data_IF_049709468230
#
_entry.id   IF_049709468230
#
_cell.length_a   1.000
_cell.length_b   1.000
_cell.length_c   1.000
_cell.angle_alpha   90.00
_cell.angle_beta   90.00
_cell.angle_gamma   90.00
#
_symmetry.space_group_name_H-M   'P 1'
#
loop_
_entity.id
_entity.type
_entity.pdbx_description
1 polymer ?
#
# COMPACT_ATOMS: atom_id res chain seq x y z
N UNK A 1 53.90 -35.65 49.10
CA UNK A 1 53.18 -34.81 48.89
C UNK A 1 52.70 -34.44 47.62
N UNK A 2 51.38 -33.80 48.01
CA UNK A 2 50.83 -33.79 46.17
C UNK A 2 51.18 -32.51 45.53
N UNK A 3 50.87 -32.37 43.92
CA UNK A 3 51.30 -31.38 43.64
C UNK A 3 50.44 -30.89 42.37
N UNK A 4 49.67 -30.25 42.66
CA UNK A 4 48.41 -30.35 41.44
C UNK A 4 48.20 -29.55 40.41
N UNK A 5 47.63 -30.18 39.33
CA UNK A 5 47.34 -30.16 38.28
C UNK A 5 46.46 -28.73 37.90
N UNK A 6 47.19 -28.31 37.28
CA UNK A 6 46.36 -26.61 37.54
C UNK A 6 45.98 -26.64 35.62
N UNK A 7 44.90 -27.62 34.95
CA UNK A 7 44.20 -26.78 33.86
C UNK A 7 43.37 -25.63 34.02
N UNK A 8 44.34 -24.77 32.59
CA UNK A 8 43.84 -23.37 32.72
C UNK A 8 42.33 -23.43 31.73
N UNK A 9 41.60 -23.06 32.59
CA UNK A 9 40.25 -23.13 31.74
C UNK A 9 40.08 -21.57 30.66
N UNK A 10 39.79 -22.06 29.47
CA UNK A 10 39.80 -20.96 28.40
C UNK A 10 38.28 -20.96 28.50
N UNK A 11 37.87 -19.78 28.96
CA UNK A 11 35.97 -19.60 28.63
C UNK A 11 36.55 -18.62 27.18
N UNK A 12 36.33 -19.07 26.10
CA UNK A 12 35.33 -18.54 25.36
C UNK A 12 34.41 -18.13 25.07
N UNK A 13 34.25 -16.78 25.06
CA UNK A 13 32.70 -15.80 25.23
C UNK A 13 32.38 -16.00 23.59
N UNK A 14 31.52 -17.10 23.26
CA UNK A 14 30.89 -16.69 21.92
C UNK A 14 29.60 -16.38 22.17
N UNK A 15 29.89 -14.85 21.98
CA UNK A 15 28.89 -13.86 21.06
C UNK A 15 27.98 -14.41 20.26
N UNK A 16 27.15 -14.67 20.49
CA UNK A 16 25.75 -15.34 19.91
C UNK A 16 25.15 -13.96 19.28
N UNK A 17 25.68 -13.39 18.33
CA UNK A 17 24.82 -12.16 17.51
C UNK A 17 23.50 -12.55 16.89
N UNK A 18 22.29 -12.29 17.44
CA UNK A 18 21.11 -12.62 17.31
C UNK A 18 20.86 -11.62 16.08
N UNK A 19 21.06 -11.89 14.86
CA UNK A 19 20.41 -11.99 14.10
C UNK A 19 19.19 -11.71 13.69
N UNK A 20 18.21 -10.87 14.90
CA UNK A 20 16.86 -10.83 14.45
C UNK A 20 16.14 -10.77 13.30
N UNK A 21 16.07 -11.38 12.44
CA UNK A 21 15.21 -11.93 11.38
C UNK A 21 14.39 -10.91 11.23
N UNK A 22 13.96 -9.13 11.51
CA UNK A 22 12.89 -8.89 11.24
C UNK A 22 12.13 -9.22 9.78
N UNK A 23 10.79 -9.90 10.12
CA UNK A 23 10.47 -10.43 8.67
C UNK A 23 9.93 -8.82 8.59
N UNK A 24 10.56 -7.61 8.02
CA UNK A 24 10.11 -6.81 7.17
C UNK A 24 9.57 -7.05 5.85
N UNK A 25 8.08 -6.94 5.87
CA UNK A 25 7.45 -7.69 5.14
C UNK A 25 7.58 -6.52 4.02
N UNK A 26 8.21 -6.37 2.92
CA UNK A 26 8.56 -5.11 1.57
C UNK A 26 7.03 -5.14 1.34
N UNK A 27 6.59 -3.89 0.89
CA UNK A 27 5.75 -3.46 -0.16
C UNK A 27 5.90 -4.62 -1.24
N UNK A 28 5.83 -5.81 -1.11
CA UNK A 28 6.11 -6.69 -2.73
C UNK A 28 4.51 -6.64 -3.49
N UNK A 29 4.54 -6.70 -4.50
CA UNK A 29 4.05 -6.87 -5.29
C UNK A 29 3.27 -8.37 -5.59
N UNK A 30 2.08 -8.21 -5.34
CA UNK A 30 0.87 -9.51 -5.54
C UNK A 30 0.89 -10.50 -6.65
N UNK A 31 1.48 -9.02 -7.89
CA UNK A 31 1.63 -9.82 -9.23
C UNK A 31 3.03 -9.78 -10.08
N UNK A 32 3.49 -10.83 -10.97
CA UNK A 32 4.36 -11.24 -11.19
C UNK A 32 4.87 -9.83 -12.58
N UNK A 33 4.09 -8.76 -12.57
CA UNK A 33 4.58 -7.82 -13.64
C UNK A 33 3.68 -6.23 -13.13
N UNK A 34 4.02 -5.90 -11.69
CA UNK A 34 3.28 -4.91 -11.19
C UNK A 34 2.72 -3.49 -12.23
N UNK A 35 3.75 -3.07 -13.47
CA UNK A 35 3.16 -2.60 -14.44
C UNK A 35 2.05 -2.05 -15.06
N UNK A 36 2.58 -3.66 -15.95
CA UNK A 36 1.45 -4.04 -16.71
C UNK A 36 0.10 -4.78 -15.56
N UNK A 37 0.16 -5.18 -15.12
CA UNK A 37 -1.21 -5.06 -14.21
C UNK A 37 -1.82 -3.59 -13.24
N UNK A 38 -1.01 -2.34 -12.74
CA UNK A 38 -1.64 -1.43 -12.41
C UNK A 38 -2.21 -0.90 -14.43
N UNK A 39 -1.38 -0.47 -15.06
CA UNK A 39 -1.74 -0.26 -16.55
C UNK A 39 -3.65 -0.68 -16.94
N UNK A 40 -3.35 -2.29 -16.75
CA UNK A 40 -4.58 -3.23 -16.87
C UNK A 40 -5.64 -2.78 -15.76
N UNK A 41 -5.52 -2.29 -14.44
CA UNK A 41 -6.41 -1.59 -13.29
C UNK A 41 -6.81 -0.58 -14.10
N UNK A 42 -6.41 0.52 -14.33
CA UNK A 42 -6.38 1.76 -14.67
C UNK A 42 -7.59 1.58 -16.01
N UNK A 43 -6.85 0.74 -16.86
CA UNK A 43 -7.62 0.65 -18.41
C UNK A 43 -9.06 0.38 -18.09
N UNK A 44 -9.15 -0.66 -16.74
CA UNK A 44 -10.32 -1.22 -16.64
C UNK A 44 -11.43 -0.46 -15.93
N UNK A 45 -11.37 0.67 -15.86
CA UNK A 45 -12.12 1.80 -14.56
C UNK A 45 -13.12 2.06 -15.31
N UNK A 46 -13.13 1.90 -16.43
CA UNK A 46 -14.54 2.48 -17.13
C UNK A 46 -16.14 1.45 -17.18
N UNK A 47 -15.54 0.37 -16.65
CA UNK A 47 -15.98 -0.77 -16.90
C UNK A 47 -16.45 -1.20 -15.29
N UNK A 48 -15.78 -0.30 -14.51
CA UNK A 48 -15.89 -0.17 -12.65
C UNK A 48 -14.49 -1.52 -12.40
N UNK A 49 -14.12 -1.92 -13.05
CA UNK A 49 -12.77 -2.91 -12.46
C UNK A 49 -13.54 -4.45 -12.97
N UNK A 50 -14.57 -4.67 -14.13
CA UNK A 50 -14.80 -6.09 -14.11
C UNK A 50 -14.39 -6.91 -14.23
N UNK A 51 -13.35 -6.87 -15.11
CA UNK A 51 -12.55 -8.40 -15.37
C UNK A 51 -11.82 -8.55 -14.16
N UNK A 52 -10.85 -7.37 -12.96
CA UNK A 52 -10.36 -7.83 -11.64
C UNK A 52 -11.16 -7.38 -10.91
N UNK A 53 -12.83 -8.16 -10.53
CA UNK A 53 -13.78 -8.33 -9.79
C UNK A 53 -13.39 -9.96 -9.22
N UNK A 54 -13.24 -10.30 -8.30
CA UNK A 54 -13.55 -11.47 -7.78
C UNK A 54 -14.37 -11.94 -6.75
N UNK A 55 -14.60 -12.82 -5.15
CA UNK A 55 -15.83 -12.84 -4.65
C UNK A 55 -16.43 -11.06 -4.46
N UNK A 56 -17.66 -11.60 -4.71
CA UNK A 56 -18.20 -10.12 -3.62
C UNK A 56 -18.85 -10.16 -2.29
N UNK A 57 -19.16 -9.34 -1.83
CA UNK A 57 -19.97 -9.12 -0.52
C UNK A 57 -21.09 -8.10 -0.77
N UNK A 58 -22.19 -8.32 -0.33
CA UNK A 58 -23.55 -7.25 -1.14
C UNK A 58 -23.92 -6.51 0.25
N UNK A 59 -23.64 -5.41 0.35
CA UNK A 59 -24.11 -4.64 1.22
C UNK A 59 -25.46 -3.27 0.17
N UNK A 60 -25.88 -2.90 1.45
CA UNK A 60 -27.28 -1.92 0.95
C UNK A 60 -27.24 -1.04 0.26
N UNK A 61 -25.55 -0.26 0.16
CA UNK A 61 -25.02 0.53 -0.57
C UNK A 61 -23.93 0.80 -1.44
N UNK A 62 -23.20 -0.72 -1.52
CA UNK A 62 -21.82 -1.01 -1.83
C UNK A 62 -21.76 -2.40 -2.23
N UNK A 63 -21.43 -2.34 -2.94
CA UNK A 63 -20.72 -3.95 -3.26
C UNK A 63 -19.14 -4.35 -2.88
N UNK A 64 -18.86 -5.00 -2.36
CA UNK A 64 -17.17 -4.99 -2.04
C UNK A 64 -17.01 -6.10 -2.62
N UNK A 65 -15.84 -6.20 -3.96
CA UNK A 65 -15.18 -7.19 -4.44
C UNK A 65 -14.07 -7.77 -4.27
N UNK A 66 -13.23 -8.65 -3.30
CA UNK A 66 -12.05 -8.96 -3.48
C UNK A 66 -11.59 -9.45 -4.73
N UNK A 67 -10.04 -8.29 -4.78
CA UNK A 67 -9.92 -8.58 -6.31
C UNK A 67 -8.68 -9.46 -6.34
N UNK A 68 -9.01 -10.16 -8.33
CA UNK A 68 -8.37 -10.90 -8.27
C UNK A 68 -6.70 -10.98 -8.35
N UNK A 69 -6.10 -9.61 -8.51
CA UNK A 69 -5.31 -9.07 -8.60
C UNK A 69 -4.78 -8.08 -7.52
N UNK A 70 -3.70 -7.77 -7.17
CA UNK A 70 -3.07 -6.96 -5.97
C UNK A 70 -2.09 -6.21 -6.29
N UNK A 71 -1.91 -5.14 -6.74
CA UNK A 71 -0.91 -4.15 -6.87
C UNK A 71 -0.11 -4.05 -5.94
N UNK A 72 -0.71 -3.99 -4.77
CA UNK A 72 0.32 -4.57 -3.25
C UNK A 72 -0.44 -5.67 -2.88
N UNK A 73 0.48 -6.82 -2.45
CA UNK A 73 0.50 -7.71 -1.84
C UNK A 73 -0.02 -7.32 -0.38
N UNK A 74 -0.83 -7.34 0.28
CA UNK A 74 -1.84 -7.45 0.89
C UNK A 74 -3.70 -7.24 1.09
N UNK A 75 -4.58 -6.05 1.20
CA UNK A 75 -5.91 -6.16 0.87
C UNK A 75 -6.63 -5.53 0.17
N UNK A 76 -6.56 -5.63 -1.02
CA UNK A 76 -7.22 -5.57 -1.87
C UNK A 76 -8.49 -5.44 -2.47
N UNK A 77 -9.54 -4.45 -2.68
CA UNK A 77 -11.18 -4.74 -2.66
C UNK A 77 -10.93 -3.60 -3.84
N UNK A 78 -12.19 -4.55 -4.76
CA UNK A 78 -12.96 -3.05 -5.69
C UNK A 78 -14.48 -3.02 -4.88
N UNK A 79 -14.78 -1.64 -4.73
CA UNK A 79 -15.56 -0.93 -3.92
C UNK A 79 -17.17 -0.60 -4.85
N UNK A 80 -17.58 -1.25 -5.41
CA UNK A 80 -19.01 -0.86 -6.55
C UNK A 80 -20.37 -0.35 -5.46
N UNK A 81 -20.35 1.39 -5.94
CA UNK A 81 -22.01 1.58 -5.55
C UNK A 81 -22.97 1.73 -6.47
N UNK A 82 -23.93 1.84 -5.55
CA UNK A 82 -25.32 1.76 -6.62
C UNK A 82 -25.72 2.96 -7.76
N UNK A 83 -24.91 3.61 -7.87
CA UNK A 83 -25.14 5.03 -8.30
C UNK A 83 -23.92 4.97 -10.26
N UNK A 84 -23.37 3.30 -9.92
CA UNK A 84 -21.98 3.21 -11.03
C UNK A 84 -20.87 3.59 -11.13
N UNK A 85 -20.62 4.26 -10.07
CA UNK A 85 -18.59 4.57 -8.91
C UNK A 85 -18.52 3.35 -8.82
N UNK A 86 -17.56 2.77 -8.76
CA UNK A 86 -16.05 2.35 -8.62
C UNK A 86 -14.73 2.86 -8.17
N UNK A 87 -14.32 1.75 -7.36
CA UNK A 87 -12.89 2.08 -6.50
C UNK A 87 -12.57 1.03 -6.75
N UNK A 88 -11.01 0.60 -7.09
CA UNK A 88 -10.38 0.02 -6.77
C UNK A 88 -9.08 0.30 -5.48
N UNK A 89 -9.19 -0.30 -4.72
CA UNK A 89 -8.15 -0.19 -3.23
C UNK A 89 -7.37 -0.84 -3.01
N UNK A 90 -6.58 -1.07 -2.35
CA UNK A 90 -5.40 -1.42 -1.55
C UNK A 90 -5.31 -1.04 0.00
N UNK A 91 -5.29 -2.00 0.62
CA UNK A 91 -4.71 -1.13 2.28
C UNK A 91 -3.50 -2.77 2.86
N UNK A 92 -2.19 -1.71 3.03
CA UNK A 92 -1.02 -2.71 3.73
C UNK A 92 -1.02 -1.93 5.20
N UNK A 93 -1.08 -2.24 6.23
CA UNK A 93 -0.78 -2.55 7.63
C UNK A 93 0.76 -2.34 7.65
N UNK A 94 1.41 -1.47 8.70
CA UNK A 94 3.06 -0.97 8.64
C UNK A 94 2.68 -1.60 10.41
N UNK A 95 3.82 -1.99 10.80
CA UNK A 95 4.52 -1.92 12.54
C UNK A 95 4.70 -0.58 12.85
N UNK A 96 5.11 0.15 12.11
CA UNK A 96 5.56 1.41 12.50
C UNK A 96 5.50 2.82 11.42
N UNK A 97 5.92 3.61 12.03
CA UNK A 97 5.99 4.76 11.01
C UNK A 97 7.17 4.72 10.29
N UNK A 98 8.35 4.45 10.31
CA UNK A 98 9.55 3.98 9.66
C UNK A 98 9.34 3.42 8.75
N UNK A 99 8.75 2.26 8.90
CA UNK A 99 8.18 0.99 7.75
C UNK A 99 7.11 1.48 6.61
N UNK A 100 6.16 2.44 7.41
CA UNK A 100 4.61 3.08 6.56
C UNK A 100 5.66 4.31 5.67
N UNK A 101 6.59 4.77 6.26
CA UNK A 101 7.25 6.01 5.37
C UNK A 101 8.51 4.92 4.01
N UNK A 102 8.83 4.20 4.43
CA UNK A 102 9.56 3.40 3.27
C UNK A 102 8.59 2.64 2.42
N UNK A 103 7.37 2.02 3.13
CA UNK A 103 6.49 1.67 2.03
C UNK A 103 5.93 2.64 1.09
N UNK A 104 5.50 3.73 1.76
CA UNK A 104 4.83 4.60 0.84
C UNK A 104 5.88 5.22 0.17
N UNK A 105 7.21 5.77 0.06
CA UNK A 105 8.20 5.98 -0.81
C UNK A 105 8.18 5.19 -1.69
N UNK A 106 8.41 3.73 -1.31
CA UNK A 106 8.79 2.80 -2.71
C UNK A 106 7.26 2.57 -3.51
N UNK A 107 6.23 2.30 -2.93
CA UNK A 107 5.37 2.47 -3.73
C UNK A 107 4.96 3.77 -4.31
N UNK A 108 5.38 5.03 -4.19
CA UNK A 108 5.09 5.86 -5.07
C UNK A 108 6.62 6.25 -6.18
N UNK A 109 7.70 5.70 -6.04
CA UNK A 109 8.45 5.46 -7.07
C UNK A 109 8.00 4.30 -7.72
N UNK A 110 7.24 3.12 -7.69
CA UNK A 110 6.52 2.64 -8.39
C UNK A 110 5.76 2.89 -9.42
N UNK A 111 4.57 3.10 -8.93
CA UNK A 111 3.43 4.36 -9.37
C UNK A 111 3.76 5.10 -10.61
N UNK A 112 4.81 6.47 -10.17
CA UNK A 112 5.59 7.16 -10.72
C UNK A 112 6.19 7.07 -12.28
N UNK A 113 6.89 5.17 -11.72
CA UNK A 113 7.67 5.08 -13.21
C UNK A 113 6.45 4.43 -13.67
N UNK A 114 5.62 3.21 -13.45
CA UNK A 114 4.25 2.86 -13.86
C UNK A 114 3.59 3.54 -14.86
N UNK A 115 3.03 4.35 -14.32
CA UNK A 115 1.89 5.25 -15.11
C UNK A 115 2.34 5.74 -16.56
N UNK A 116 3.91 6.25 -15.80
CA UNK A 116 4.57 7.22 -16.99
C UNK A 116 3.85 8.57 -16.92
N UNK A 117 5.18 9.33 -18.10
CA UNK A 117 4.98 10.75 -18.26
C UNK A 117 3.79 11.76 -18.44
N UNK A 118 2.82 11.02 -18.77
CA UNK A 118 1.23 11.91 -19.55
C UNK A 118 0.86 12.04 -17.75
N UNK A 119 1.10 11.79 -16.71
CA UNK A 119 0.16 11.30 -15.30
C UNK A 119 1.42 12.58 -14.51
N UNK A 120 0.19 13.26 -13.98
CA UNK A 120 0.86 14.19 -12.80
C UNK A 120 1.05 13.97 -11.27
N UNK A 121 1.90 14.26 -11.10
CA UNK A 121 1.74 13.86 -9.40
C UNK A 121 1.80 15.34 -8.53
N UNK A 122 0.69 15.41 -7.41
CA UNK A 122 0.49 16.20 -6.51
C UNK A 122 0.31 15.59 -5.31
N UNK A 123 1.80 15.95 -4.78
CA UNK A 123 2.12 15.92 -3.06
C UNK A 123 1.12 16.74 -2.08
N UNK A 124 0.75 16.00 -1.11
CA UNK A 124 -0.33 16.45 0.18
C UNK A 124 -0.53 16.14 1.22
N UNK A 125 -0.55 16.88 2.21
CA UNK A 125 -0.66 16.57 3.72
C UNK A 125 -2.11 15.73 3.30
N UNK A 126 -2.10 14.28 3.97
CA UNK A 126 -3.81 13.61 4.86
C UNK A 126 -4.26 14.09 5.77
N UNK A 127 -5.10 14.96 5.77
CA UNK A 127 -5.68 15.10 6.84
C UNK A 127 -7.05 14.21 7.16
N UNK A 128 -7.68 14.47 8.02
CA UNK A 128 -8.40 14.04 9.05
C UNK A 128 -9.27 14.34 9.84
N UNK A 129 -10.35 14.65 9.84
CA UNK A 129 -11.05 16.36 10.89
C UNK A 129 -10.26 17.36 11.50
N UNK A 130 -10.15 18.17 9.94
CA UNK A 130 -9.33 19.27 10.28
C UNK A 130 -7.89 19.22 10.90
N UNK A 131 -7.37 18.30 11.26
CA UNK A 131 -6.16 17.47 11.78
C UNK A 131 -5.10 16.69 10.82
N UNK A 132 -4.15 17.14 10.38
CA UNK A 132 -2.94 16.23 9.41
C UNK A 132 -2.65 14.26 10.26
N UNK A 133 -2.69 13.74 9.71
CA UNK A 133 -2.99 12.32 9.69
C UNK A 133 -2.77 11.65 8.29
N UNK A 134 -1.62 12.15 8.16
CA UNK A 134 -0.12 11.23 7.73
C UNK A 134 0.02 12.48 5.92
N UNK A 135 0.23 11.49 4.69
CA UNK A 135 0.75 12.11 3.38
C UNK A 135 -0.32 11.69 1.99
N UNK A 136 -0.28 12.21 1.29
CA UNK A 136 -0.83 11.67 0.23
C UNK A 136 -0.09 12.35 -0.91
N UNK A 137 -0.39 11.05 -2.12
CA UNK A 137 0.20 11.40 -3.25
C UNK A 137 -0.65 10.88 -4.44
N UNK A 138 -1.39 11.73 -5.23
CA UNK A 138 -2.29 11.99 -5.93
C UNK A 138 -1.61 12.01 -7.78
N UNK A 139 -1.81 11.13 -8.40
CA UNK A 139 -1.51 11.05 -9.71
C UNK A 139 -3.09 11.44 -10.17
N UNK A 140 -2.77 12.54 -11.37
CA UNK A 140 -4.25 12.43 -12.44
C UNK A 140 -3.45 12.43 -13.84
N UNK A 141 -4.31 11.93 -14.88
CA UNK A 141 -3.95 12.37 -16.41
C UNK A 141 -4.65 13.12 -16.99
N UNK A 142 -4.71 13.88 -18.05
CA UNK A 142 -5.42 14.70 -19.03
C UNK A 142 -6.48 14.29 -19.88
N UNK A 143 -6.59 12.65 -19.87
CA UNK A 143 -7.26 11.87 -20.35
C UNK A 143 -8.35 12.04 -19.56
N UNK A 144 -9.38 12.13 -20.46
CA UNK A 144 -10.91 12.62 -19.84
C UNK A 144 -11.36 11.63 -18.97
N UNK A 145 -11.35 10.04 -19.38
CA UNK A 145 -11.88 8.86 -18.52
C UNK A 145 -10.83 8.19 -18.02
N UNK A 146 -9.89 8.57 -17.94
CA UNK A 146 -9.06 8.00 -16.48
C UNK A 146 -9.28 8.44 -15.13
N UNK A 147 -8.86 7.10 -14.24
CA UNK A 147 -9.06 7.76 -13.22
C UNK A 147 -7.85 8.46 -12.45
N UNK A 148 -8.13 9.00 -11.15
CA UNK A 148 -7.05 9.42 -10.53
C UNK A 148 -6.53 8.23 -10.05
N UNK A 149 -5.24 7.60 -9.31
CA UNK A 149 -4.63 7.44 -9.01
C UNK A 149 -3.95 7.70 -7.80
N UNK A 150 -4.69 7.51 -6.01
CA UNK A 150 -3.98 8.04 -5.04
C UNK A 150 -2.74 7.27 -4.09
N UNK A 151 -1.83 7.42 -3.95
CA UNK A 151 -1.37 6.83 -2.68
C UNK A 151 -1.77 7.69 -1.17
N UNK A 152 -2.17 7.01 -0.30
CA UNK A 152 -2.00 7.65 0.92
C UNK A 152 -0.84 7.07 2.23
N UNK A 153 -0.11 7.54 2.74
CA UNK A 153 0.20 6.92 4.09
C UNK A 153 -0.67 7.56 5.55
N UNK A 154 -1.39 6.64 5.80
CA UNK A 154 -2.13 7.18 7.02
C UNK A 154 -1.55 7.05 8.48
N UNK A 155 -1.44 7.83 8.93
CA UNK A 155 -1.25 8.01 10.40
C UNK A 155 -2.49 8.26 11.17
N UNK A 156 -2.91 7.26 12.42
CA UNK A 156 -4.11 7.15 12.98
C UNK A 156 -3.19 6.43 14.37
N UNK A 157 -3.23 7.77 15.15
CA UNK A 157 -2.42 7.23 16.80
C UNK A 157 -1.03 6.26 16.51
N UNK A 158 -1.14 5.08 16.69
CA UNK A 158 -0.32 4.03 16.73
C UNK A 158 0.16 3.23 15.51
N UNK A 159 -1.48 3.49 14.65
CA UNK A 159 -1.85 2.65 13.67
C UNK A 159 -1.18 3.08 12.47
N UNK A 160 -0.31 2.57 11.72
CA UNK A 160 0.21 2.95 10.15
C UNK A 160 -0.21 2.18 9.30
N UNK A 161 -0.32 2.86 8.34
CA UNK A 161 -0.69 2.31 6.74
C UNK A 161 -0.28 2.43 5.92
N UNK A 162 -0.47 2.26 4.40
CA UNK A 162 -0.41 2.39 3.28
C UNK A 162 -1.46 1.85 2.09
N UNK A 163 -1.99 3.28 1.75
CA UNK A 163 -3.60 2.94 1.36
C UNK A 163 -3.35 3.46 -0.60
N UNK A 164 -3.54 2.34 -1.45
CA UNK A 164 -3.52 2.99 -2.58
C UNK A 164 -5.33 3.12 -2.82
N UNK A 165 -5.55 4.14 -3.77
CA UNK A 165 -7.01 3.99 -4.50
C UNK A 165 -6.76 4.28 -5.90
N UNK A 166 -7.85 4.12 -6.56
CA UNK A 166 -8.00 3.98 -7.99
C UNK A 166 -9.34 4.35 -8.30
N UNK A 167 -9.74 4.94 -8.80
CA UNK A 167 -11.28 5.62 -9.03
C UNK A 167 -11.50 6.91 -9.24
N UNK A 168 -12.75 7.43 -8.77
CA UNK A 168 -13.02 9.11 -8.88
C UNK A 168 -12.05 10.03 -8.04
N UNK A 169 -12.13 11.22 -8.11
CA UNK A 169 -11.41 12.11 -7.40
C UNK A 169 -12.50 12.18 -5.69
N UNK A 170 -13.54 12.28 -6.23
CA UNK A 170 -15.02 12.86 -4.83
C UNK A 170 -15.09 11.41 -4.56
N UNK A 171 -14.54 10.34 -4.44
CA UNK A 171 -14.28 9.35 -3.34
C UNK A 171 -13.07 8.97 -2.91
N UNK A 172 -11.69 9.65 -3.22
CA UNK A 172 -10.71 9.26 -2.48
C UNK A 172 -10.82 9.92 -1.37
N UNK A 173 -10.02 8.85 -0.04
CA UNK A 173 -10.16 9.38 0.83
C UNK A 173 -9.09 10.69 0.88
N UNK A 174 -10.03 11.88 0.51
CA UNK A 174 -9.31 13.40 1.06
C UNK A 174 -9.78 14.14 -0.14
N UNK A 175 -10.93 14.68 -0.29
CA UNK A 175 -11.23 16.15 -0.68
C UNK A 175 -11.90 16.83 0.40
N UNK A 176 -11.09 17.39 1.55
CA UNK A 176 -11.89 19.11 1.76
C UNK A 176 -11.68 19.75 1.09
N UNK A 177 -12.35 20.63 0.41
CA UNK A 177 -12.78 21.80 -0.03
C UNK A 177 -12.80 23.28 1.12
#
# INVERSE_FOLDING_TARGET
>A
MVRNTTAALIVTLTSAALAGCSSFQPVTSGTEDPCATLQNIVADYPTGFADFRGSSSNFNSVTIYRAKEQLIKGHCEIWAWGNGDSAYTCTVSAPDKEVAETMHARAASELSECLGPNWQAEKGTRERDGKPAGERIQFTSAEAKAPAVALHRVEDHRRHSVYLFIGTNARSPQQTD
#
